data_IF_488955073316
#
_entry.id   IF_488955073316
#
_cell.length_a   1.000
_cell.length_b   1.000
_cell.length_c   1.000
_cell.angle_alpha   90.00
_cell.angle_beta   90.00
_cell.angle_gamma   90.00
#
_symmetry.space_group_name_H-M   'P 1'
#
loop_
_entity.id
_entity.type
_entity.pdbx_description
1 polymer ?
#
# COMPACT_ATOMS: atom_id res chain seq x y z
N UNK A 1 -11.13 -10.44 -12.29
CA UNK A 1 -10.53 -10.28 -10.69
C UNK A 1 -10.85 -8.79 -10.21
N UNK A 2 -11.12 -8.19 -9.23
CA UNK A 2 -11.71 -6.89 -8.64
C UNK A 2 -10.63 -6.61 -7.58
N UNK A 3 -9.63 -5.82 -8.06
CA UNK A 3 -8.81 -4.94 -6.78
C UNK A 3 -9.73 -3.57 -6.82
N UNK A 4 -8.65 -3.42 -5.27
CA UNK A 4 -8.87 -2.04 -4.32
C UNK A 4 -7.66 -1.85 -3.92
N UNK A 5 -7.50 -0.53 -4.38
CA UNK A 5 -5.90 0.09 -3.58
C UNK A 5 -6.32 1.43 -2.94
N UNK A 6 -6.19 1.03 -1.58
CA UNK A 6 -6.32 2.65 -0.68
C UNK A 6 -4.83 2.85 -0.11
N UNK A 7 -4.93 3.99 -0.46
CA UNK A 7 -3.77 4.74 0.52
C UNK A 7 -3.78 5.98 0.84
N UNK A 8 -3.00 6.27 1.77
CA UNK A 8 -2.70 7.98 1.80
C UNK A 8 -1.93 8.58 1.20
N UNK A 9 -1.37 9.63 1.25
CA UNK A 9 -0.34 10.35 0.76
C UNK A 9 -0.83 12.10 1.81
N UNK A 10 0.95 12.21 1.84
CA UNK A 10 1.09 13.28 2.57
C UNK A 10 1.71 14.57 1.54
N UNK A 11 2.47 14.39 1.13
CA UNK A 11 3.40 15.16 -0.27
C UNK A 11 3.07 14.67 -1.60
N UNK A 12 2.34 13.42 -2.11
CA UNK A 12 2.11 13.17 -3.29
C UNK A 12 2.38 12.17 -3.46
N UNK A 13 3.68 11.59 -2.84
CA UNK A 13 4.22 10.53 -3.40
C UNK A 13 3.86 9.36 -3.53
N UNK A 14 3.30 8.78 -2.29
CA UNK A 14 2.30 7.63 -2.26
C UNK A 14 1.10 7.50 -2.99
N UNK A 15 0.51 8.54 -3.49
CA UNK A 15 -0.26 8.77 -4.69
C UNK A 15 0.22 8.13 -5.76
N UNK A 16 1.52 8.69 -6.14
CA UNK A 16 2.05 8.34 -7.26
C UNK A 16 2.35 7.02 -7.59
N UNK A 17 2.68 6.41 -6.63
CA UNK A 17 3.14 5.13 -6.24
C UNK A 17 1.57 3.97 -6.65
N UNK A 18 0.51 4.29 -6.16
CA UNK A 18 -0.68 3.58 -5.77
C UNK A 18 -1.38 3.67 -6.97
N UNK A 19 -1.03 5.08 -8.25
CA UNK A 19 -1.17 4.80 -9.53
C UNK A 19 -0.60 4.23 -9.86
N UNK A 20 0.73 4.10 -9.98
CA UNK A 20 1.59 3.26 -10.93
C UNK A 20 0.98 1.45 -10.69
N UNK A 21 0.72 1.43 -9.61
CA UNK A 21 0.65 -0.13 -9.31
C UNK A 21 -1.40 -0.16 -10.08
N UNK A 22 -1.67 1.12 -9.72
CA UNK A 22 -3.37 0.26 -10.57
C UNK A 22 -3.05 0.27 -11.58
N UNK A 23 -2.35 1.48 -12.39
CA UNK A 23 -2.85 1.32 -13.66
C UNK A 23 -2.12 -0.08 -14.37
N UNK A 24 -0.68 -0.76 -13.89
CA UNK A 24 -0.30 -1.84 -14.22
C UNK A 24 -0.88 -3.20 -14.08
N UNK A 25 -2.18 -2.80 -13.14
CA UNK A 25 -3.00 -4.17 -12.51
C UNK A 25 -4.33 -4.18 -13.86
N UNK A 26 -4.18 -5.72 -13.93
CA UNK A 26 -5.53 -6.29 -15.04
C UNK A 26 -6.45 -6.29 -14.30
N UNK A 27 -8.07 -6.46 -15.59
CA UNK A 27 -9.23 -6.32 -14.36
C UNK A 27 -10.23 -4.97 -14.17
N UNK A 28 -10.88 -5.43 -13.17
CA UNK A 28 -11.64 -4.49 -12.55
C UNK A 28 -11.16 -3.37 -11.57
N UNK A 29 -10.15 -2.39 -11.54
CA UNK A 29 -9.10 -1.75 -10.37
C UNK A 29 -10.10 -0.53 -10.41
N UNK A 30 -10.04 -0.29 -9.16
CA UNK A 30 -10.35 1.28 -8.20
C UNK A 30 -9.35 1.56 -7.49
N UNK A 31 -8.93 2.71 -7.27
CA UNK A 31 -7.72 3.71 -6.76
C UNK A 31 -8.30 4.42 -5.70
N UNK A 32 -8.30 4.55 -4.32
CA UNK A 32 -8.93 5.37 -3.48
C UNK A 32 -7.78 5.85 -3.03
N UNK A 33 -8.20 7.08 -2.18
CA UNK A 33 -7.74 7.69 -1.22
C UNK A 33 -8.20 7.27 0.39
N UNK A 34 -7.59 6.86 1.35
CA UNK A 34 -8.07 6.44 2.22
C UNK A 34 -9.30 6.91 3.04
N UNK A 35 -9.50 7.94 2.79
CA UNK A 35 -10.85 8.81 3.50
C UNK A 35 -11.76 8.58 2.68
N UNK A 36 -11.89 8.35 1.15
CA UNK A 36 -12.83 8.07 0.25
C UNK A 36 -13.38 7.03 0.08
N UNK A 37 -12.49 5.89 0.79
CA UNK A 37 -13.23 4.15 0.78
C UNK A 37 -14.51 3.94 1.56
N UNK A 38 -15.57 3.06 0.76
CA UNK A 38 -16.62 3.21 1.24
C UNK A 38 -16.74 1.60 1.42
N UNK A 39 -17.26 1.49 2.30
CA UNK A 39 -17.90 -0.13 2.76
C UNK A 39 -18.20 -0.88 1.91
N UNK A 40 -19.10 -0.53 0.45
CA UNK A 40 -19.34 -1.03 -0.75
C UNK A 40 -17.89 -1.56 -1.52
N UNK A 41 -16.76 -0.41 -1.70
CA UNK A 41 -15.58 -1.24 -2.35
C UNK A 41 -14.40 -2.02 -1.64
N UNK A 42 -14.68 -2.27 -0.58
CA UNK A 42 -14.02 -3.54 0.02
C UNK A 42 -14.80 -4.84 0.11
N UNK A 43 -16.08 -4.30 0.65
CA UNK A 43 -16.39 -6.13 0.12
C UNK A 43 -17.04 -6.42 -1.13
N UNK A 44 -16.39 -5.86 -2.21
CA UNK A 44 -16.72 -6.68 -3.63
C UNK A 44 -15.00 -7.12 -3.95
N UNK A 45 -14.46 -6.61 -3.46
CA UNK A 45 -12.70 -6.97 -4.25
C UNK A 45 -12.42 -8.49 -3.94
N UNK A 46 -11.34 -8.86 -5.20
CA UNK A 46 -10.57 -10.29 -4.41
C UNK A 46 -9.27 -9.67 -4.17
N UNK A 47 -8.50 -8.85 -4.23
CA UNK A 47 -7.36 -8.21 -3.58
C UNK A 47 -7.49 -6.51 -3.40
N UNK A 48 -6.89 -6.58 -1.88
CA UNK A 48 -6.58 -5.62 -1.59
C UNK A 48 -5.21 -5.09 -1.42
N UNK A 49 -4.84 -3.78 -1.69
CA UNK A 49 -3.50 -3.24 -1.56
C UNK A 49 -3.63 -1.74 -0.95
N UNK A 50 -3.09 -1.61 -0.12
CA UNK A 50 -2.97 -0.56 0.78
C UNK A 50 -1.55 -0.38 1.03
N UNK A 51 -1.23 0.64 1.20
CA UNK A 51 -0.28 2.06 0.87
C UNK A 51 -0.26 3.18 1.68
N UNK A 52 0.88 3.67 2.37
CA UNK A 52 1.09 5.05 3.18
C UNK A 52 2.22 5.52 3.46
N UNK A 53 2.46 6.38 3.52
CA UNK A 53 4.00 6.75 3.94
C UNK A 53 4.33 6.41 5.02
N UNK A 54 5.78 6.72 5.54
CA UNK A 54 5.94 6.36 6.94
C UNK A 54 6.29 7.55 7.53
N UNK A 55 5.38 7.48 8.53
CA UNK A 55 5.72 9.05 9.71
C UNK A 55 6.11 8.25 10.92
N UNK A 56 7.07 8.60 11.36
CA UNK A 56 7.58 7.82 12.48
C UNK A 56 7.09 6.51 12.90
N UNK A 57 8.07 6.14 12.06
CA UNK A 57 7.63 4.21 11.79
C UNK A 57 6.53 3.85 11.17
N UNK A 58 5.65 4.68 11.54
CA UNK A 58 4.33 3.86 11.25
C UNK A 58 2.98 4.35 9.92
N UNK A 59 2.21 3.99 9.51
CA UNK A 59 1.29 4.06 8.93
C UNK A 59 0.76 5.59 9.44
N UNK A 60 0.17 6.64 8.19
CA UNK A 60 -1.21 7.37 8.51
C UNK A 60 -1.92 7.25 9.73
N UNK A 61 -2.56 7.65 10.64
CA UNK A 61 -3.53 7.82 11.53
C UNK A 61 -5.11 7.30 10.74
N UNK A 62 -5.15 7.70 9.55
CA UNK A 62 -6.46 7.60 8.58
C UNK A 62 -6.31 5.95 8.29
N UNK A 63 -4.90 5.50 7.85
CA UNK A 63 -4.77 3.97 7.28
C UNK A 63 -4.92 3.42 8.34
N UNK A 64 -4.15 3.57 9.84
CA UNK A 64 -4.23 2.61 10.91
C UNK A 64 -5.90 2.34 11.27
N UNK A 65 -6.98 3.35 10.95
CA UNK A 65 -8.16 3.16 11.18
C UNK A 65 -8.71 2.33 10.74
N UNK A 66 -8.71 2.38 9.08
CA UNK A 66 -8.72 1.69 7.96
C UNK A 66 -8.67 0.18 8.49
N UNK A 67 -7.49 -0.02 8.87
CA UNK A 67 -6.96 -1.78 8.76
C UNK A 67 -7.61 -1.75 10.13
N UNK A 68 -8.15 -1.14 11.58
CA UNK A 68 -8.62 -1.91 12.13
C UNK A 68 -10.18 -2.11 12.21
N UNK A 69 -10.95 -1.05 11.28
CA UNK A 69 -12.18 -1.61 10.63
C UNK A 69 -12.64 -2.85 9.90
N UNK A 70 -11.80 -3.10 9.00
CA UNK A 70 -11.82 -4.39 8.39
C UNK A 70 -12.31 -5.34 8.50
N UNK A 71 -13.27 -6.24 7.80
CA UNK A 71 -13.77 -7.19 8.36
C UNK A 71 -13.96 -8.14 6.82
N UNK A 72 -12.71 -8.21 6.26
CA UNK A 72 -12.37 -9.10 5.25
C UNK A 72 -11.37 -9.94 5.11
N UNK A 73 -12.23 -11.23 4.48
CA UNK A 73 -10.73 -12.47 4.12
C UNK A 73 -10.46 -12.32 3.14
N UNK A 74 -9.37 -11.63 2.35
CA UNK A 74 -9.30 -12.02 0.76
C UNK A 74 -7.56 -11.62 1.01
N UNK A 75 -6.72 -11.61 -0.51
CA UNK A 75 -5.71 -11.61 -0.77
C UNK A 75 -5.72 -10.10 -0.73
N UNK A 76 -4.44 -9.88 -0.12
CA UNK A 76 -3.74 -8.27 0.00
C UNK A 76 -2.60 -8.42 -0.01
N UNK A 77 -2.24 -7.29 0.04
CA UNK A 77 -0.26 -6.79 0.03
C UNK A 77 -0.62 -5.66 0.22
N UNK A 78 1.22 -4.96 0.75
CA UNK A 78 0.62 -3.54 1.72
C UNK A 78 2.68 -2.94 1.23
N UNK A 79 2.52 -1.99 0.96
CA UNK A 79 3.64 -1.21 0.37
C UNK A 79 3.74 0.44 1.47
N UNK A 80 5.11 1.27 1.27
CA UNK A 80 5.03 2.27 1.93
C UNK A 80 5.98 3.40 1.12
N UNK A 81 6.03 4.53 1.40
CA UNK A 81 6.88 4.88 0.64
C UNK A 81 7.99 5.59 2.02
N UNK A 82 9.15 6.17 1.70
CA UNK A 82 9.93 5.99 2.96
C UNK A 82 11.22 7.08 2.57
N UNK A 83 12.38 8.23 2.98
CA UNK A 83 13.57 8.40 2.32
C UNK A 83 14.44 7.44 3.22
N UNK A 84 15.84 6.93 2.29
CA UNK A 84 16.28 6.05 2.91
C UNK A 84 17.55 6.97 4.17
N UNK A 85 17.13 6.62 5.31
CA UNK A 85 17.40 7.56 6.67
C UNK A 85 17.76 6.06 7.80
N UNK A 86 18.96 6.14 7.72
CA UNK A 86 19.79 4.65 8.31
C UNK A 86 19.07 4.28 9.52
N UNK A 87 19.13 5.68 10.63
CA UNK A 87 19.18 5.26 11.85
C UNK A 87 17.31 5.25 12.26
N UNK A 88 16.36 5.51 11.19
CA UNK A 88 14.79 5.55 10.99
C UNK A 88 14.33 4.19 10.90
N UNK A 89 15.89 3.02 10.65
CA UNK A 89 15.36 1.81 11.50
C UNK A 89 14.86 1.11 12.26
N UNK A 90 15.26 2.08 13.33
CA UNK A 90 14.69 1.82 15.42
C UNK A 90 13.50 2.03 15.25
N UNK A 91 12.64 2.81 14.29
CA UNK A 91 11.33 2.83 15.28
C UNK A 91 10.51 2.05 13.71
N UNK A 92 10.73 0.90 12.60
CA UNK A 92 10.20 0.23 11.69
C UNK A 92 9.66 1.34 10.74
N UNK A 93 8.81 0.64 10.11
CA UNK A 93 7.83 1.26 8.49
C UNK A 93 6.60 0.33 8.41
N UNK A 94 6.19 1.71 7.87
CA UNK A 94 4.68 1.49 7.33
C UNK A 94 4.63 0.40 6.83
N UNK A 95 5.21 -0.27 5.93
CA UNK A 95 4.98 -0.83 4.84
C UNK A 95 4.22 -2.43 6.01
N UNK A 96 5.72 -2.48 6.48
CA UNK A 96 5.65 -4.11 7.76
C UNK A 96 4.60 -4.06 8.55
N UNK A 97 4.27 -3.07 8.93
CA UNK A 97 2.85 -2.58 10.21
C UNK A 97 1.68 -2.81 9.36
N UNK A 98 1.48 -2.40 8.13
CA UNK A 98 0.28 -2.58 7.09
C UNK A 98 -0.09 -3.94 7.30
N UNK A 99 1.14 -4.68 6.62
CA UNK A 99 1.04 -6.14 6.08
C UNK A 99 0.75 -7.17 7.64
N UNK A 100 1.47 -6.53 8.77
CA UNK A 100 1.31 -7.19 9.87
C UNK A 100 -0.33 -6.83 10.46
N UNK A 101 -0.60 -5.79 9.81
CA UNK A 101 -2.39 -6.04 10.61
C UNK A 101 -3.17 -6.48 9.48
N UNK A 102 -2.90 -6.48 8.50
CA UNK A 102 -3.53 -7.15 7.36
C UNK A 102 -3.50 -8.48 7.57
N UNK A 103 -2.74 -9.19 7.97
CA UNK A 103 -2.70 -10.72 8.57
C UNK A 103 -3.21 -11.51 9.85
N UNK A 104 -3.10 -9.96 11.07
CA UNK A 104 -3.86 -10.17 11.93
C UNK A 104 -5.64 -10.23 11.91
N UNK A 105 -5.89 -9.56 10.55
CA UNK A 105 -7.30 -9.56 10.24
C UNK A 105 -7.59 -11.01 9.57
N UNK A 106 -6.64 -11.29 9.44
CA UNK A 106 -7.00 -12.81 8.58
C UNK A 106 -6.81 -12.85 7.06
N UNK A 107 -6.29 -12.01 6.28
CA UNK A 107 -6.00 -11.85 5.27
C UNK A 107 -5.12 -12.69 4.64
N UNK A 108 -5.06 -12.78 3.45
CA UNK A 108 -3.35 -13.72 2.72
C UNK A 108 -2.75 -12.58 2.31
N UNK A 109 -2.03 -12.78 2.37
CA UNK A 109 -0.40 -11.87 2.00
C UNK A 109 0.38 -12.37 0.35
N UNK A 110 0.01 -12.13 -0.44
CA UNK A 110 0.86 -12.51 -1.75
C UNK A 110 2.03 -12.03 -2.04
N UNK A 111 2.35 -11.56 -1.38
CA UNK A 111 3.98 -10.90 -1.37
C UNK A 111 4.40 -10.33 -0.07
N UNK A 112 5.78 -9.99 0.60
CA UNK A 112 6.29 -9.28 1.42
C UNK A 112 5.82 -7.85 1.18
N UNK A 113 5.73 -7.10 1.64
CA UNK A 113 5.37 -5.73 1.88
C UNK A 113 6.75 -4.81 1.45
N UNK A 114 6.49 -4.10 0.02
CA UNK A 114 7.35 -3.47 -0.63
C UNK A 114 7.83 -1.76 -0.07
N UNK A 115 8.58 -1.33 -0.29
CA UNK A 115 9.08 0.15 0.35
C UNK A 115 9.47 0.42 -1.38
N UNK A 116 8.88 2.27 -1.46
CA UNK A 116 9.86 2.95 -2.60
C UNK A 116 9.78 4.11 -1.58
N UNK A 117 10.93 4.49 -2.48
CA UNK A 117 11.80 5.53 -2.04
C UNK A 117 11.83 7.10 -2.55
N UNK A 118 11.66 8.25 -2.02
CA UNK A 118 11.28 8.98 -1.78
C UNK A 118 12.86 9.97 -1.09
N UNK A 119 13.22 11.26 -1.97
CA UNK A 119 14.44 11.71 -1.95
C UNK A 119 14.87 12.40 -0.39
N UNK A 120 13.57 12.59 0.53
CA UNK A 120 13.74 13.39 1.23
C UNK A 120 12.44 12.83 2.06
N UNK A 121 12.09 14.38 2.85
CA UNK A 121 10.80 14.03 3.33
C UNK A 121 9.53 14.37 2.79
N UNK A 122 9.93 15.40 1.82
CA UNK A 122 8.96 15.88 0.80
C UNK A 122 8.46 14.78 -0.39
N UNK A 123 9.73 14.28 -0.76
CA UNK A 123 10.36 14.04 -2.26
C UNK A 123 11.13 15.03 -2.40
N UNK A 124 11.25 14.55 -4.27
CA UNK A 124 10.58 13.83 -4.80
C UNK A 124 10.75 12.12 -4.95
N UNK A 125 10.16 11.32 -5.24
CA UNK A 125 10.95 9.80 -5.85
C UNK A 125 11.25 9.93 -6.39
N UNK A 126 12.71 8.92 -5.82
CA UNK A 126 13.88 8.34 -6.68
C UNK A 126 13.65 7.90 -7.85
N UNK A 127 14.59 8.28 -8.99
CA UNK A 127 14.25 7.68 -10.32
C UNK A 127 13.93 6.18 -10.10
N UNK A 128 13.07 6.09 -11.41
CA UNK A 128 12.96 4.76 -11.44
C UNK A 128 11.85 3.77 -10.32
N UNK A 129 11.59 4.64 -9.48
CA UNK A 129 10.45 3.79 -8.30
C UNK A 129 8.79 3.88 -8.84
N UNK A 130 8.47 4.74 -10.10
CA UNK A 130 7.19 4.33 -10.71
C UNK A 130 7.21 3.40 -11.71
N UNK A 131 8.26 3.10 -12.15
CA UNK A 131 8.50 1.68 -12.59
C UNK A 131 8.33 0.72 -11.87
N UNK A 132 9.16 0.58 -10.94
CA UNK A 132 9.54 -0.71 -9.97
C UNK A 132 8.32 -1.07 -9.38
N UNK A 133 6.96 0.12 -9.42
CA UNK A 133 5.90 -0.08 -8.65
C UNK A 133 5.22 -0.72 -9.49
N UNK A 134 5.10 -0.20 -10.78
CA UNK A 134 4.36 -1.20 -11.82
C UNK A 134 4.82 -2.84 -12.11
N UNK A 135 5.94 -2.74 -11.86
CA UNK A 135 7.00 -4.22 -11.90
C UNK A 135 6.19 -5.14 -10.90
N UNK A 136 6.03 -4.27 -9.68
CA UNK A 136 5.46 -4.73 -8.41
C UNK A 136 4.28 -5.29 -8.58
N UNK A 137 3.35 -4.66 -9.14
CA UNK A 137 1.99 -4.69 -8.97
C UNK A 137 1.89 -6.19 -9.75
N UNK A 138 2.98 -6.02 -11.12
CA UNK A 138 2.97 -7.50 -11.70
C UNK A 138 3.14 -8.94 -10.68
N UNK A 139 3.88 -8.60 -9.76
CA UNK A 139 4.15 -9.75 -8.98
C UNK A 139 3.13 -10.11 -7.74
N UNK A 140 2.30 -9.01 -7.77
CA UNK A 140 1.54 -9.01 -6.35
C UNK A 140 0.03 -9.84 -7.42
N UNK A 141 -0.17 -9.56 -8.67
CA UNK A 141 -1.46 -9.92 -9.06
C UNK A 141 -0.87 -11.79 -9.92
N UNK A 142 0.28 -11.42 -10.34
CA UNK A 142 0.63 -13.14 -10.45
C UNK A 142 0.78 -14.15 -9.93
N UNK A 143 0.87 -13.82 -8.21
CA UNK A 143 1.36 -14.56 -7.14
C UNK A 143 -0.41 -15.56 -7.07
N UNK A 144 0.15 -17.18 -7.32
CA UNK A 144 -0.65 -18.10 -7.03
C UNK A 144 -1.06 -18.90 -5.58
N UNK A 145 -0.94 -17.52 -4.49
CA UNK A 145 -2.04 -18.29 -2.98
C UNK A 145 -2.69 -18.82 -2.90
#
# INVERSE_FOLDING_TARGET
MKTLVVYDSAYGNTEKIARSIGTALSGEVSIRRVGEVETADVQSVDLLIVGSPTQGGRPTKPVQDFLKALERHVRAAAFDTRARIRWATIFGYAGPRIASALQQKGMTLVAPAEAFYVRGKEGPLEEGEEARAAAWAGTVQGSKL
#
